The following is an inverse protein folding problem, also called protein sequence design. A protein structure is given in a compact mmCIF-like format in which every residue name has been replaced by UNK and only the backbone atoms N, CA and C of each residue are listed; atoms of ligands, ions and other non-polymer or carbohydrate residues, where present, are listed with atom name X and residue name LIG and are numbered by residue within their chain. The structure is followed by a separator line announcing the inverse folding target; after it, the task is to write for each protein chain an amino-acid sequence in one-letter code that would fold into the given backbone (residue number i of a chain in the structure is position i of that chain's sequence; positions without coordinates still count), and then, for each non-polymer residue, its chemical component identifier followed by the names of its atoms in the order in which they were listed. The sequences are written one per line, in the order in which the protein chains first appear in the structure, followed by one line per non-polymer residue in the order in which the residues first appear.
data_IF_961337591024
#
_entry.id   IF_961337591024
#
_cell.length_a   1.000
_cell.length_b   1.000
_cell.length_c   1.000
_cell.angle_alpha   90.00
_cell.angle_beta   90.00
_cell.angle_gamma   90.00
#
_symmetry.space_group_name_H-M   'P 1'
#
loop_
_entity.id
_entity.type
_entity.pdbx_description
1 polymer ?
#
# COMPACT_ATOMS: atom_id res chain seq x y z
N UNK A 1 -11.25 4.65 28.86
CA UNK A 1 -10.93 4.89 27.36
C UNK A 1 -10.32 3.63 27.25
N UNK A 2 -10.97 3.00 26.38
CA UNK A 2 -10.03 1.43 25.56
C UNK A 2 -8.80 0.84 25.30
N UNK A 3 -8.26 0.47 26.00
CA UNK A 3 -6.66 0.41 26.10
C UNK A 3 -6.87 0.02 24.54
N UNK A 4 -5.66 0.88 23.80
CA UNK A 4 -5.40 0.49 22.04
C UNK A 4 -4.00 -0.95 22.28
N UNK A 5 -4.52 -1.57 21.48
CA UNK A 5 -4.27 -2.93 20.87
C UNK A 5 -2.54 -2.67 21.00
N UNK A 6 -1.49 -3.25 21.24
CA UNK A 6 -0.24 -3.10 21.15
C UNK A 6 0.22 -3.74 19.28
N UNK A 7 1.16 -3.28 18.74
CA UNK A 7 1.01 -3.77 17.34
C UNK A 7 2.20 -4.72 17.73
N UNK A 8 1.86 -6.52 17.17
CA UNK A 8 2.86 -7.64 16.95
C UNK A 8 3.40 -7.62 15.96
N UNK A 9 5.19 -7.92 16.60
CA UNK A 9 6.22 -7.81 15.51
C UNK A 9 6.81 -9.25 14.95
N UNK A 10 5.97 -10.28 15.27
CA UNK A 10 5.92 -11.49 15.32
C UNK A 10 6.11 -12.31 14.26
N UNK A 11 6.08 -11.55 13.01
CA UNK A 11 6.03 -12.09 11.53
C UNK A 11 6.60 -10.45 10.62
N UNK A 12 7.52 -10.88 9.78
CA UNK A 12 8.20 -9.89 8.50
C UNK A 12 6.80 -9.18 8.00
N UNK A 13 7.01 -7.73 8.55
CA UNK A 13 6.30 -6.16 7.66
C UNK A 13 7.15 -6.27 6.44
N UNK A 14 6.10 -6.10 5.47
CA UNK A 14 6.36 -6.12 4.14
C UNK A 14 5.31 -5.24 3.72
N UNK A 15 5.50 -4.27 2.64
CA UNK A 15 4.44 -3.29 2.02
C UNK A 15 4.06 -3.52 0.93
N UNK A 16 3.04 -3.89 0.27
CA UNK A 16 2.51 -4.03 -1.19
C UNK A 16 1.13 -3.09 -1.53
N UNK A 17 1.41 -2.65 -2.44
CA UNK A 17 0.03 -2.40 -3.09
C UNK A 17 -0.53 -2.65 -4.56
N UNK A 18 -1.77 -2.02 -4.86
CA UNK A 18 -2.11 -2.21 -5.92
C UNK A 18 -1.80 -1.10 -6.89
N UNK A 19 -1.33 -1.63 -8.24
CA UNK A 19 -1.32 -0.68 -9.73
C UNK A 19 -2.19 -0.99 -10.97
N UNK A 20 -2.68 -0.01 -11.48
CA UNK A 20 -3.65 -0.34 -13.28
C UNK A 20 -3.72 0.37 -13.51
N UNK A 21 -4.79 0.61 -14.20
CA UNK A 21 -5.57 1.30 -14.78
C UNK A 21 -7.00 1.47 -13.93
N UNK A 22 -7.35 3.06 -14.37
CA UNK A 22 -8.95 2.42 -13.63
C UNK A 22 -9.54 2.34 -13.95
N UNK A 23 -11.13 2.07 -13.06
CA UNK A 23 -11.83 0.74 -12.96
C UNK A 23 -11.38 -1.06 -13.34
N UNK A 24 -9.96 -0.94 -13.41
CA UNK A 24 -9.68 -2.90 -13.78
C UNK A 24 -10.08 -3.03 -12.66
N UNK A 25 -10.30 -2.43 -10.97
CA UNK A 25 -10.80 -3.16 -9.77
C UNK A 25 -9.74 -3.34 -8.77
N UNK A 26 -9.05 -2.40 -8.97
CA UNK A 26 -8.10 -2.40 -7.66
C UNK A 26 -8.66 -2.52 -6.35
N UNK A 27 -9.38 -1.27 -6.19
CA UNK A 27 -9.72 -1.43 -4.73
C UNK A 27 -10.89 -2.21 -4.81
N UNK A 28 -11.64 -2.98 -4.95
CA UNK A 28 -12.21 -4.40 -4.98
C UNK A 28 -11.45 -5.54 -4.64
N UNK A 29 -10.31 -5.55 -5.25
CA UNK A 29 -9.20 -6.55 -5.06
C UNK A 29 -8.78 -6.61 -3.40
N UNK A 30 -8.35 -5.34 -3.57
CA UNK A 30 -7.63 -4.82 -1.93
C UNK A 30 -8.57 -5.48 -0.96
N UNK A 31 -10.52 -5.03 -1.52
CA UNK A 31 -11.33 -5.85 -0.43
C UNK A 31 -11.20 -7.16 -0.03
N UNK A 32 -11.44 -7.46 -1.40
CA UNK A 32 -10.95 -9.35 -1.50
C UNK A 32 -9.77 -10.30 -0.92
N UNK A 33 -8.88 -9.24 -0.88
CA UNK A 33 -7.70 -9.88 -0.16
C UNK A 33 -8.56 -9.45 1.42
N UNK A 34 -8.45 -8.35 1.65
CA UNK A 34 -8.43 -8.34 3.30
C UNK A 34 -9.69 -9.50 3.80
N UNK A 35 -10.57 -9.26 3.26
CA UNK A 35 -11.65 -10.30 3.92
C UNK A 35 -11.30 -12.01 3.96
N UNK A 36 -10.24 -12.15 3.02
CA UNK A 36 -10.46 -13.86 2.93
C UNK A 36 -8.82 -14.01 3.52
N UNK A 37 -8.31 -12.97 3.95
CA UNK A 37 -7.09 -13.39 5.14
C UNK A 37 -7.74 -13.28 6.39
N UNK A 38 -8.86 -12.13 6.69
CA UNK A 38 -9.64 -12.08 7.96
C UNK A 38 -10.04 -13.13 8.07
N UNK A 39 -10.52 -13.55 7.40
CA UNK A 39 -11.08 -14.97 7.68
C UNK A 39 -10.08 -16.31 8.21
N UNK A 40 -9.53 -16.28 7.41
CA UNK A 40 -8.28 -17.57 7.48
C UNK A 40 -7.49 -17.27 8.61
N UNK A 41 -6.81 -16.01 8.83
CA UNK A 41 -5.90 -15.62 9.99
C UNK A 41 -6.62 -14.77 10.46
N UNK A 42 -7.34 -14.20 10.74
CA UNK A 42 -8.03 -13.03 11.76
C UNK A 42 -7.29 -12.24 11.38
N UNK A 43 -8.15 -10.56 12.05
CA UNK A 43 -8.28 -9.53 11.73
C UNK A 43 -9.22 -8.51 11.00
N UNK A 44 -9.37 -7.43 10.46
CA UNK A 44 -10.11 -6.58 10.68
C UNK A 44 -10.66 -7.36 8.92
N UNK A 45 -12.14 -7.26 8.50
CA UNK A 45 -12.34 -6.86 7.48
C UNK A 45 -12.53 -5.38 6.87
N UNK A 46 -11.95 -5.36 5.51
CA UNK A 46 -12.33 -3.29 5.06
C UNK A 46 -13.15 -3.32 4.03
N UNK A 47 -14.05 -3.01 3.92
CA UNK A 47 -14.98 -3.31 3.13
C UNK A 47 -14.98 -2.12 2.12
N UNK A 48 -15.19 -2.60 0.42
CA UNK A 48 -15.00 -1.19 -0.20
C UNK A 48 -15.38 -0.02 -0.02
N UNK A 49 -16.45 0.04 0.44
CA UNK A 49 -16.54 1.53 1.31
C UNK A 49 -16.17 2.05 2.13
N UNK A 50 -15.11 0.98 2.75
CA UNK A 50 -14.16 1.65 3.96
C UNK A 50 -12.86 1.80 3.32
N UNK A 51 -12.61 1.31 2.15
CA UNK A 51 -10.96 1.90 1.73
C UNK A 51 -11.38 3.28 0.73
N UNK A 52 -12.45 3.35 -0.12
CA UNK A 52 -12.28 4.74 -0.44
C UNK A 52 -13.56 5.83 0.06
N UNK A 53 -12.67 6.53 1.23
CA UNK A 53 -14.04 7.27 2.69
C UNK A 53 -14.02 8.52 2.31
N UNK A 54 -13.64 8.95 1.09
CA UNK A 54 -13.84 10.62 1.19
C UNK A 54 -15.08 10.59 0.18
N UNK A 55 -15.80 11.79 0.53
CA UNK A 55 -17.46 11.52 -0.14
C UNK A 55 -17.28 11.71 -1.54
N UNK A 56 -16.20 12.37 -1.78
CA UNK A 56 -15.55 12.49 -3.32
C UNK A 56 -15.37 11.42 -4.04
N UNK A 57 -14.65 10.51 -3.32
CA UNK A 57 -14.42 8.70 -4.19
C UNK A 57 -15.72 8.32 -3.97
N UNK A 58 -16.02 8.19 -3.09
CA UNK A 58 -17.53 7.80 -3.19
C UNK A 58 -18.69 8.39 -4.13
N UNK A 59 -18.59 9.37 -4.21
CA UNK A 59 -20.08 10.12 -5.38
C UNK A 59 -19.49 9.66 -6.76
N UNK A 60 -17.76 9.60 -7.05
CA UNK A 60 -17.15 9.45 -8.37
C UNK A 60 -16.99 7.35 -8.70
N UNK A 61 -16.90 6.97 -7.70
CA UNK A 61 -16.80 5.23 -7.52
C UNK A 61 -15.20 5.14 -8.01
N UNK A 62 -14.69 6.36 -7.96
CA UNK A 62 -12.68 6.41 -7.92
C UNK A 62 -11.96 6.60 -7.24
N UNK A 63 -10.88 5.66 -6.85
CA UNK A 63 -10.11 6.29 -5.83
C UNK A 63 -8.85 7.72 -6.35
N UNK A 64 -8.87 8.13 -5.04
CA UNK A 64 -8.59 9.51 -5.48
C UNK A 64 -7.16 9.71 -4.83
N UNK A 65 -7.26 9.51 -2.92
CA UNK A 65 -6.20 9.14 -2.25
C UNK A 65 -5.43 7.66 -1.80
N UNK A 66 -4.26 7.46 -1.52
CA UNK A 66 -3.74 6.19 -1.22
C UNK A 66 -4.68 6.39 -0.07
N UNK A 67 -5.03 4.65 0.14
CA UNK A 67 -5.72 4.15 1.06
C UNK A 67 -4.50 3.23 1.64
N UNK A 68 -4.58 2.50 3.37
CA UNK A 68 -3.70 2.01 3.90
C UNK A 68 -4.38 1.32 4.88
N UNK A 69 -4.96 -0.38 4.07
CA UNK A 69 -5.20 -1.47 5.49
C UNK A 69 -4.01 -2.52 5.49
N UNK A 70 -4.39 -3.19 6.48
CA UNK A 70 -3.16 -4.06 7.16
C UNK A 70 -4.38 -5.37 6.76
N UNK A 71 -3.10 -6.53 6.76
CA UNK A 71 -4.11 -8.32 6.50
C UNK A 71 -2.44 -9.00 6.70
N UNK A 72 -2.83 -10.21 7.49
CA UNK A 72 -1.61 -11.42 7.26
C UNK A 72 -1.55 -12.65 6.74
N UNK A 73 -0.59 -13.17 6.33
CA UNK A 73 -0.65 -14.66 5.98
C UNK A 73 -0.11 -15.33 7.23
N UNK A 74 0.01 -16.73 7.29
CA UNK A 74 0.63 -17.44 8.49
C UNK A 74 2.51 -16.69 8.22
N UNK A 75 2.75 -16.43 7.11
CA UNK A 75 4.28 -15.92 7.16
C UNK A 75 4.74 -14.27 7.82
N UNK A 76 3.62 -13.74 7.06
CA UNK A 76 4.15 -11.75 6.62
C UNK A 76 2.77 -11.46 7.27
N UNK A 77 3.29 -10.25 7.88
CA UNK A 77 2.33 -9.07 8.31
C UNK A 77 2.48 -7.92 6.92
N UNK A 78 0.98 -7.52 6.24
CA UNK A 78 1.11 -6.77 4.89
C UNK A 78 0.06 -5.39 5.63
N UNK A 79 1.12 -4.68 5.22
CA UNK A 79 0.50 -3.49 5.14
C UNK A 79 0.06 -2.74 3.23
N UNK A 80 -0.66 -2.63 3.14
CA UNK A 80 -1.35 -2.56 1.67
C UNK A 80 -1.70 -1.50 1.53
N UNK A 81 -1.39 -0.64 0.22
CA UNK A 81 -1.43 0.89 -0.91
C UNK A 81 -2.15 0.30 -1.76
N UNK A 82 -3.83 0.72 -1.38
CA UNK A 82 -4.07 0.84 -2.65
C UNK A 82 -4.40 2.23 -3.43
N UNK A 83 -3.77 2.21 -4.60
CA UNK A 83 -3.10 3.37 -5.48
C UNK A 83 -4.61 3.89 -6.34
N UNK A 84 -4.48 5.07 -6.23
CA UNK A 84 -5.42 5.46 -8.01
C UNK A 84 -4.90 5.58 -9.19
N UNK A 85 -6.19 5.40 -9.85
CA UNK A 85 -5.56 4.72 -11.11
C UNK A 85 -5.95 5.57 -12.55
N UNK A 86 -6.52 7.20 -11.99
CA UNK A 86 -6.89 8.06 -12.75
C UNK A 86 -5.63 8.72 -13.03
N UNK A 87 -5.34 9.09 -14.34
CA UNK A 87 -4.05 10.00 -14.75
C UNK A 87 -4.10 11.40 -13.58
N UNK A 88 -5.33 12.12 -13.19
CA UNK A 88 -5.54 13.27 -12.79
C UNK A 88 -4.61 13.32 -11.52
N UNK A 89 -4.43 11.89 -10.54
CA UNK A 89 -4.04 11.30 -9.58
C UNK A 89 -2.74 10.69 -9.33
N UNK A 90 -1.71 11.02 -10.64
CA UNK A 90 -0.80 10.29 -10.74
C UNK A 90 0.19 10.87 -9.51
N UNK A 91 0.20 11.90 -8.95
CA UNK A 91 1.22 12.41 -7.87
C UNK A 91 0.78 11.29 -6.40
N UNK A 92 -0.57 11.02 -6.29
CA UNK A 92 -0.37 9.83 -4.93
C UNK A 92 -0.39 8.99 -5.44
N UNK A 93 -0.71 8.56 -6.84
CA UNK A 93 -0.04 6.99 -7.46
C UNK A 93 1.18 6.92 -7.04
N UNK A 94 2.53 8.17 -7.43
CA UNK A 94 3.51 7.97 -7.09
C UNK A 94 3.81 7.79 -5.23
N UNK A 95 3.19 8.65 -4.86
CA UNK A 95 3.76 8.55 -3.20
C UNK A 95 3.31 7.14 -2.51
N UNK A 96 2.50 6.57 -3.33
CA UNK A 96 2.23 5.23 -2.42
C UNK A 96 3.03 4.51 -2.94
N UNK A 97 3.29 4.36 -4.41
CA UNK A 97 4.42 3.20 -5.00
C UNK A 97 5.72 3.24 -4.31
N UNK A 98 6.09 4.40 -3.97
CA UNK A 98 7.29 4.83 -3.01
C UNK A 98 7.25 3.79 -1.93
N UNK A 99 6.42 3.62 -1.58
CA UNK A 99 6.08 3.00 -0.16
C UNK A 99 6.48 1.50 -0.25
N UNK A 100 6.35 0.96 -1.33
CA UNK A 100 5.96 -0.49 -1.71
C UNK A 100 7.39 -1.36 -1.84
N UNK A 101 7.00 -2.47 -1.03
CA UNK A 101 7.99 -3.53 -1.47
C UNK A 101 7.98 -4.23 -2.17
N UNK A 102 7.11 -4.71 -2.64
CA UNK A 102 6.76 -5.20 -3.62
C UNK A 102 5.13 -4.85 -4.29
N UNK A 103 4.74 -5.11 -6.30
CA UNK A 103 3.55 -4.57 -6.78
C UNK A 103 2.83 -5.66 -7.27
N UNK A 104 1.09 -5.53 -6.77
CA UNK A 104 0.46 -5.70 -7.79
C UNK A 104 -0.30 -5.05 -8.57
N UNK A 105 0.04 -5.79 -9.88
CA UNK A 105 -0.23 -5.39 -11.04
C UNK A 105 -1.75 -5.79 -11.09
N UNK A 106 -2.93 -4.78 -11.40
CA UNK A 106 -4.16 -5.19 -11.56
C UNK A 106 -4.68 -4.70 -13.04
N UNK A 107 -4.99 -5.77 -13.96
CA UNK A 107 -5.61 -5.43 -15.31
C UNK A 107 -6.83 -7.02 -15.74
N UNK A 108 -7.80 -5.61 -15.95
CA UNK A 108 -8.87 -5.90 -16.62
C UNK A 108 -8.84 -7.22 -17.95
N UNK A 109 -9.42 -8.74 -17.61
CA UNK A 109 -9.37 -9.65 -18.80
C UNK A 109 -9.86 -8.86 -20.03
N UNK A 110 -11.18 -8.31 -19.36
CA UNK A 110 -11.60 -7.24 -20.79
C UNK A 110 -11.48 -6.74 -21.79
N UNK A 111 -10.35 -6.15 -20.91
CA UNK A 111 -9.58 -4.60 -21.61
C UNK A 111 -8.41 -4.82 -21.73
N UNK A 112 -7.89 -5.43 -21.17
CA UNK A 112 -5.92 -5.83 -21.46
C UNK A 112 -5.40 -4.38 -20.83
N UNK A 113 -4.37 -4.77 -20.91
CA UNK A 113 -3.48 -3.66 -20.85
C UNK A 113 -3.41 -1.89 -21.44
N UNK A 114 -4.08 -1.02 -20.28
CA UNK A 114 -4.24 0.27 -21.15
C UNK A 114 -3.15 1.22 -20.50
N UNK A 115 -3.44 2.84 -20.74
CA UNK A 115 -2.76 3.83 -21.02
C UNK A 115 -2.03 3.88 -20.06
N UNK A 116 -2.86 3.90 -18.53
CA UNK A 116 -2.14 3.91 -17.24
C UNK A 116 -1.95 2.91 -16.70
N UNK A 117 -1.76 1.47 -16.94
CA UNK A 117 -0.81 0.50 -17.07
C UNK A 117 0.39 0.71 -17.09
N UNK A 118 0.73 1.13 -18.15
CA UNK A 118 1.86 1.20 -18.86
C UNK A 118 2.81 2.44 -17.81
N UNK A 119 1.53 3.47 -17.86
CA UNK A 119 2.32 4.60 -17.04
C UNK A 119 2.80 4.43 -15.64
N UNK A 120 2.17 3.51 -14.85
CA UNK A 120 2.29 3.01 -13.49
C UNK A 120 3.24 1.90 -13.48
N UNK A 121 3.31 1.35 -14.20
CA UNK A 121 4.54 0.18 -14.28
C UNK A 121 5.86 1.15 -14.44
N UNK A 122 6.36 1.89 -15.38
CA UNK A 122 6.91 3.26 -15.77
C UNK A 122 7.68 3.58 -14.12
N UNK A 123 6.25 4.57 -13.48
CA UNK A 123 6.27 5.03 -12.23
C UNK A 123 6.87 4.21 -11.42
N UNK A 124 6.29 3.18 -10.85
CA UNK A 124 7.17 2.20 -9.91
C UNK A 124 8.33 1.32 -10.17
N UNK A 125 8.72 1.08 -11.33
CA UNK A 125 9.82 0.96 -11.55
C UNK A 125 11.02 2.08 -11.32
N UNK A 126 10.68 3.38 -11.83
CA UNK A 126 11.59 5.03 -11.29
C UNK A 126 11.34 4.85 -9.48
N UNK A 127 10.47 4.79 -9.01
CA UNK A 127 10.44 4.72 -7.94
C UNK A 127 10.92 3.69 -6.67
N UNK A 128 11.65 2.49 -7.51
CA UNK A 128 12.22 1.55 -6.91
C UNK A 128 11.66 0.17 -6.75
N UNK A 129 10.49 0.05 -7.07
CA UNK A 129 9.26 -1.30 -7.04
C UNK A 129 9.99 -2.22 -7.76
N UNK A 130 11.04 -3.53 -6.43
CA UNK A 130 11.48 -4.29 -6.96
C UNK A 130 10.84 -5.40 -7.67
N UNK A 131 9.61 -5.61 -7.23
CA UNK A 131 9.20 -7.15 -8.12
C UNK A 131 7.28 -6.77 -7.95
N UNK A 132 7.02 -7.10 -9.25
CA UNK A 132 5.14 -6.91 -9.28
C UNK A 132 4.77 -8.63 -9.40
N UNK A 133 3.54 -9.02 -8.92
CA UNK A 133 2.76 -10.26 -9.07
C UNK A 133 1.78 -9.49 -10.14
N UNK A 134 1.24 -10.09 -10.58
CA UNK A 134 0.17 -9.67 -11.95
C UNK A 134 -1.29 -10.46 -11.25
N UNK A 135 -2.26 -9.48 -11.00
CA UNK A 135 -4.10 -10.30 -11.40
C UNK A 135 -4.60 -9.42 -12.60
N UNK A 136 -4.79 -10.69 -13.52
CA UNK A 136 -6.12 -10.48 -14.26
C UNK A 136 -7.46 -10.68 -13.55
N UNK A 137 -7.87 -9.71 -13.25
CA UNK A 137 -9.24 -9.55 -12.69
C UNK A 137 -10.16 -9.49 -13.93
N UNK A 138 -11.95 -9.68 -13.17
CA UNK A 138 -12.49 -9.81 -14.38
C UNK A 138 -13.24 -11.00 -15.11
N UNK A 139 -12.34 -11.85 -15.19
CA UNK A 139 -11.88 -13.68 -15.56
C UNK A 139 -13.55 -13.99 -15.57
N UNK A 140 -14.25 -13.70 -15.29
CA UNK A 140 -16.03 -14.43 -15.43
C UNK A 140 -16.98 -13.29 -16.41
N UNK A 141 -16.10 -12.65 -16.61
CA UNK A 141 -16.83 -11.83 -17.86
C UNK A 141 -16.06 -12.01 -19.27
N UNK A 142 -15.06 -13.34 -19.47
CA UNK A 142 -14.28 -13.68 -20.82
C UNK A 142 -14.60 -15.02 -21.05
N UNK A 143 -15.73 -15.76 -21.39
CA UNK A 143 -15.75 -16.99 -21.96
C UNK A 143 -14.49 -17.95 -22.58
N UNK A 144 -13.90 -16.80 -23.58
CA UNK A 144 -12.72 -17.50 -24.10
C UNK A 144 -11.57 -17.49 -23.65
N UNK A 145 -10.94 -19.12 -23.35
CA UNK A 145 -9.61 -19.02 -22.10
C UNK A 145 -8.42 -18.14 -23.57
N UNK A 146 -8.92 -18.64 -24.86
CA UNK A 146 -7.26 -17.63 -25.59
C UNK A 146 -7.34 -16.38 -25.92
N UNK A 147 -8.11 -15.79 -24.97
CA UNK A 147 -8.34 -13.82 -25.00
C UNK A 147 -7.54 -13.83 -23.45
N UNK A 148 -7.84 -14.98 -22.76
CA UNK A 148 -7.35 -14.66 -21.40
C UNK A 148 -5.32 -15.03 -21.64
N UNK A 149 -4.97 -15.90 -22.44
CA UNK A 149 -3.77 -16.44 -22.77
C UNK A 149 -3.12 -15.32 -23.68
N UNK A 150 -3.69 -14.42 -24.66
CA UNK A 150 -3.43 -12.80 -25.67
C UNK A 150 -3.24 -11.92 -24.17
N UNK A 151 -4.30 -11.47 -23.35
CA UNK A 151 -3.91 -10.32 -22.49
C UNK A 151 -2.77 -10.72 -21.46
N UNK A 152 -2.53 -12.10 -21.11
CA UNK A 152 -1.51 -12.02 -20.19
C UNK A 152 0.31 -11.94 -21.08
N UNK A 153 -0.13 -12.36 -22.29
CA UNK A 153 0.92 -12.27 -23.55
C UNK A 153 1.89 -11.01 -22.96
N UNK A 154 0.40 -10.28 -23.78
CA UNK A 154 0.40 -8.02 -23.67
C UNK A 154 1.16 -8.22 -22.11
N UNK A 155 0.63 -8.54 -21.04
CA UNK A 155 1.10 -8.00 -19.76
C UNK A 155 2.49 -8.49 -19.85
N UNK A 156 2.98 -9.54 -19.80
CA UNK A 156 4.51 -10.27 -20.03
C UNK A 156 5.12 -8.92 -20.52
N UNK A 157 5.02 -9.02 -21.99
CA UNK A 157 5.62 -7.83 -22.84
C UNK A 157 5.76 -6.50 -22.27
N UNK A 158 4.53 -6.26 -21.71
CA UNK A 158 4.30 -4.58 -20.98
C UNK A 158 5.74 -4.85 -19.62
N UNK A 159 6.05 -5.93 -19.25
CA UNK A 159 6.88 -5.96 -17.74
C UNK A 159 8.07 -5.98 -18.19
N UNK A 160 8.23 -6.57 -19.66
CA UNK A 160 9.83 -6.74 -19.89
C UNK A 160 10.41 -5.63 -20.34
N UNK A 161 9.20 -4.59 -21.35
CA UNK A 161 9.78 -3.28 -21.71
C UNK A 161 9.80 -1.93 -20.47
N UNK A 162 9.21 -2.42 -19.00
CA UNK A 162 9.50 -1.53 -18.11
C UNK A 162 10.78 -1.96 -17.32
N UNK A 163 11.85 -3.15 -17.59
CA UNK A 163 12.81 -4.10 -16.79
C UNK A 163 12.01 -4.83 -15.96
N UNK A 164 11.03 -5.10 -16.05
CA UNK A 164 10.24 -6.25 -14.74
C UNK A 164 10.67 -7.61 -15.47
N UNK A 165 10.61 -8.55 -14.52
CA UNK A 165 10.90 -10.16 -15.20
C UNK A 165 10.05 -10.78 -15.42
N UNK A 166 9.54 -10.21 -16.85
CA UNK A 166 8.18 -10.47 -17.28
C UNK A 166 7.61 -11.85 -17.65
N UNK A 167 9.07 -13.08 -18.18
CA UNK A 167 8.89 -14.62 -18.16
C UNK A 167 8.64 -14.87 -16.62
N UNK A 168 9.18 -14.62 -15.78
CA UNK A 168 8.85 -15.29 -14.44
C UNK A 168 7.84 -15.09 -13.49
N UNK A 169 7.46 -13.85 -13.66
CA UNK A 169 6.45 -13.32 -12.98
C UNK A 169 4.93 -13.79 -12.88
N UNK A 170 4.67 -14.16 -11.52
CA UNK A 170 3.61 -14.69 -11.12
C UNK A 170 2.21 -14.15 -12.09
N UNK A 171 1.24 -14.93 -12.89
CA UNK A 171 0.20 -13.86 -13.19
C UNK A 171 -0.74 -14.82 -12.32
N UNK A 172 -1.96 -14.30 -11.94
CA UNK A 172 -2.83 -14.90 -11.51
C UNK A 172 -4.32 -14.44 -12.57
N UNK A 173 -5.35 -15.61 -12.32
CA UNK A 173 -6.10 -15.00 -12.89
C UNK A 173 -7.60 -15.25 -12.06
N UNK A 174 -8.29 -14.09 -11.90
CA UNK A 174 -9.93 -14.24 -11.27
C UNK A 174 -10.44 -13.16 -11.33
N UNK A 175 -11.75 -12.85 -10.41
CA UNK A 175 -12.66 -12.16 -10.43
C UNK A 175 -12.83 -11.78 -9.00
N UNK A 176 -12.19 -10.24 -8.50
CA UNK A 176 -12.24 -10.00 -7.02
C UNK A 176 -14.02 -9.81 -6.91
N UNK A 177 -15.04 -9.27 -7.14
CA UNK A 177 -16.06 -9.20 -7.02
C UNK A 177 -16.72 -10.59 -7.41
N UNK A 178 -16.29 -11.67 -7.62
CA UNK A 178 -16.83 -13.16 -7.61
C UNK A 178 -16.08 -13.16 -6.42
N UNK A 179 -15.27 -13.17 -5.74
CA UNK A 179 -13.89 -13.80 -4.53
C UNK A 179 -14.92 -12.76 -3.70
N UNK A 180 -15.46 -11.16 -3.74
CA UNK A 180 -16.27 -11.09 -2.74
C UNK A 180 -17.60 -11.62 -2.15
N UNK A 181 -18.19 -12.25 -3.61
CA UNK A 181 -19.57 -12.58 -3.60
C UNK A 181 -19.15 -13.49 -3.00
N UNK A 182 -18.38 -14.70 -2.46
CA UNK A 182 -17.83 -16.09 -2.11
C UNK A 182 -18.28 -17.47 -2.77
N UNK A 183 -17.81 -17.04 -4.48
CA UNK A 183 -17.45 -17.90 -5.16
C UNK A 183 -16.29 -18.78 -5.01
N UNK A 184 -16.87 -20.17 -4.53
CA UNK A 184 -15.22 -21.20 -4.63
C UNK A 184 -14.30 -20.88 -5.30
N UNK A 185 -14.39 -20.98 -6.83
CA UNK A 185 -13.29 -20.97 -7.69
C UNK A 185 -12.51 -19.29 -7.90
N UNK A 186 -13.05 -17.97 -7.46
CA UNK A 186 -12.48 -16.90 -7.72
C UNK A 186 -12.01 -16.79 -6.22
N UNK A 187 -12.61 -17.00 -4.85
CA UNK A 187 -12.15 -17.05 -3.59
C UNK A 187 -10.63 -17.96 -3.45
N UNK A 188 -10.77 -19.34 -4.55
CA UNK A 188 -9.22 -19.74 -4.68
C UNK A 188 -7.98 -18.43 -5.28
N UNK A 189 -8.95 -18.01 -6.46
CA UNK A 189 -7.58 -17.38 -7.14
C UNK A 189 -7.07 -16.63 -6.01
N UNK A 190 -7.80 -15.30 -5.17
CA UNK A 190 -6.99 -14.35 -4.05
C UNK A 190 -6.23 -15.60 -3.34
N UNK A 191 -6.38 -16.49 -2.48
CA UNK A 191 -5.46 -17.66 -2.10
C UNK A 191 -4.39 -18.23 -2.74
N UNK A 192 -4.35 -17.91 -4.05
CA UNK A 192 -2.86 -18.04 -5.15
C UNK A 192 -2.29 -16.82 -5.46
N UNK A 193 -3.12 -15.91 -5.32
CA UNK A 193 -2.50 -14.64 -5.36
C UNK A 193 -1.86 -14.41 -4.21
N UNK A 194 -2.21 -14.55 -3.23
CA UNK A 194 -1.07 -14.28 -1.47
C UNK A 194 0.10 -14.87 -1.74
N UNK A 195 -0.60 -16.47 -2.11
CA UNK A 195 0.71 -17.45 -2.07
C UNK A 195 1.70 -17.01 -3.12
N UNK A 196 1.43 -16.59 -3.97
CA UNK A 196 2.44 -16.21 -4.94
C UNK A 196 2.74 -14.53 -4.68
N UNK A 197 2.73 -13.73 -3.98
CA UNK A 197 3.11 -12.26 -3.24
C UNK A 197 3.93 -12.91 -1.83
N UNK A 198 3.71 -13.90 -1.22
CA UNK A 198 4.32 -14.22 -0.09
C UNK A 198 6.14 -14.97 -0.68
N UNK A 199 5.45 -15.60 -1.79
CA UNK A 199 6.91 -16.51 -2.32
C UNK A 199 7.83 -15.79 -3.58
N UNK A 200 7.40 -14.94 -4.35
CA UNK A 200 7.46 -13.81 -5.25
C UNK A 200 8.51 -12.31 -4.82
N UNK A 201 7.94 -11.64 -3.93
CA UNK A 201 7.98 -10.65 -3.16
C UNK A 201 9.13 -11.12 -2.38
N UNK A 202 10.02 -10.54 -2.07
CA UNK A 202 11.16 -10.71 -1.12
C UNK A 202 11.21 -10.13 -0.29
N UNK A 203 11.63 -10.73 0.81
CA UNK A 203 11.83 -9.96 2.21
C UNK A 203 12.67 -8.48 2.44
N UNK A 204 12.04 -7.46 2.73
CA UNK A 204 12.93 -6.12 2.58
C UNK A 204 13.92 -6.26 3.53
N UNK A 205 15.26 -5.58 2.97
CA UNK A 205 15.69 -5.61 3.63
C UNK A 205 16.11 -4.28 4.47
N UNK A 206 15.90 -4.02 6.08
CA UNK A 206 15.36 -2.68 6.88
C UNK A 206 17.11 -2.10 7.16
N UNK A 207 17.04 -0.88 6.66
CA UNK A 207 18.12 0.26 7.71
C UNK A 207 17.95 0.28 8.56
N UNK A 208 17.96 -0.68 9.95
CA UNK A 208 17.51 -0.19 11.44
C UNK A 208 18.30 0.42 11.86
N UNK A 209 19.65 0.54 11.76
CA UNK A 209 20.84 0.93 12.45
C UNK A 209 21.31 2.17 12.14
N UNK A 210 20.71 3.10 10.86
CA UNK A 210 21.15 4.31 10.13
C UNK A 210 20.08 5.01 10.89
N UNK A 211 20.84 6.37 10.96
CA UNK A 211 19.71 7.49 11.26
C UNK A 211 18.16 7.80 10.70
N UNK A 212 17.70 7.88 12.05
CA UNK A 212 16.00 7.78 11.83
C UNK A 212 15.83 8.51 10.75
N UNK A 213 15.06 8.45 9.58
CA UNK A 213 14.08 9.73 8.68
C UNK A 213 13.20 8.76 8.23
N UNK A 214 11.96 9.81 7.95
CA UNK A 214 10.28 9.40 7.64
C UNK A 214 9.92 10.80 6.55
N UNK A 215 9.69 9.82 5.44
CA UNK A 215 8.99 11.17 4.43
C UNK A 215 7.70 11.63 5.50
N UNK A 216 7.38 12.78 5.33
CA UNK A 216 6.23 13.34 5.66
C UNK A 216 5.13 13.17 4.33
N UNK A 217 4.07 12.10 4.03
CA UNK A 217 3.06 12.12 3.41
C UNK A 217 1.93 12.69 3.60
N UNK A 218 1.71 12.60 4.85
CA UNK A 218 0.10 13.36 5.74
C UNK A 218 0.46 14.20 6.85
N UNK A 219 -0.51 15.18 6.95
CA UNK A 219 -0.71 15.70 8.39
C UNK A 219 -1.89 16.20 9.16
N UNK A 220 -2.22 15.59 9.81
CA UNK A 220 -3.48 15.47 10.34
C UNK A 220 -3.17 16.22 11.57
N UNK A 221 -5.01 16.75 12.56
CA UNK A 221 -5.13 17.34 13.78
C UNK A 221 -5.90 16.80 14.66
N UNK A 222 -5.06 15.99 15.53
CA UNK A 222 -5.79 15.71 16.67
C UNK A 222 -7.17 16.20 18.07
N UNK A 223 -7.70 16.72 17.75
CA UNK A 223 -8.62 17.70 18.85
C UNK A 223 -7.90 17.05 20.47
N UNK A 224 -7.39 17.98 21.12
CA UNK A 224 -7.12 17.65 22.26
C UNK A 224 -5.92 16.77 22.38
N UNK A 225 -5.05 16.29 21.30
CA UNK A 225 -4.47 15.61 21.43
C UNK A 225 -2.26 16.41 20.78
N UNK A 226 -2.83 16.98 19.46
CA UNK A 226 -1.97 18.05 18.67
C UNK A 226 -1.86 17.69 17.00
N UNK A 227 -0.50 17.62 16.74
CA UNK A 227 -0.49 17.41 15.48
C UNK A 227 0.29 16.37 14.97
N UNK A 228 -0.31 14.99 13.65
CA UNK A 228 0.22 13.90 13.80
C UNK A 228 0.74 14.18 12.16
N UNK A 229 1.74 13.61 12.11
CA UNK A 229 2.43 13.41 10.55
C UNK A 229 2.75 11.85 10.45
N UNK A 230 2.32 11.67 9.31
CA UNK A 230 2.35 10.23 8.91
C UNK A 230 3.10 9.86 7.50
N UNK A 231 3.87 8.84 7.34
CA UNK A 231 4.52 8.57 6.39
C UNK A 231 5.39 7.13 6.75
N UNK A 232 5.82 6.57 5.68
CA UNK A 232 7.02 5.60 5.46
C UNK A 232 8.28 6.09 6.79
N UNK A 233 8.54 5.15 7.46
CA UNK A 233 9.74 5.32 8.04
C UNK A 233 11.37 4.61 7.22
N UNK A 234 12.23 5.47 6.37
CA UNK A 234 12.77 5.29 5.13
C UNK A 234 14.19 4.17 5.95
N UNK A 235 14.52 4.84 7.26
CA UNK A 235 15.63 4.09 7.49
C UNK A 235 15.60 4.51 9.02
N UNK A 236 16.05 3.69 9.97
CA UNK A 236 16.19 3.98 11.56
C UNK A 236 15.22 3.27 12.44
N UNK A 237 15.56 4.04 13.34
CA UNK A 237 14.26 3.69 14.78
C UNK A 237 14.08 4.63 14.88
N UNK A 238 12.88 5.10 15.86
CA UNK A 238 12.00 6.05 16.05
C UNK A 238 11.36 5.61 17.34
N UNK A 239 12.01 6.27 18.46
CA UNK A 239 11.20 5.69 19.95
C UNK A 239 10.41 6.81 20.41
N UNK A 240 9.44 6.38 20.92
CA UNK A 240 8.10 7.36 21.96
C UNK A 240 9.16 8.40 23.17
N UNK A 241 9.21 9.41 22.82
CA UNK A 241 9.70 10.64 23.63
C UNK A 241 11.32 10.92 23.20
N UNK A 242 11.39 10.58 21.75
CA UNK A 242 12.61 10.99 21.02
C UNK A 242 12.60 12.25 20.37
N UNK A 243 13.90 13.10 20.71
CA UNK A 243 13.99 14.23 19.79
C UNK A 243 13.87 13.98 18.49
N UNK A 244 13.14 14.96 17.61
CA UNK A 244 13.38 14.87 16.35
C UNK A 244 13.43 16.28 15.87
N UNK A 245 14.23 16.51 14.12
CA UNK A 245 13.65 17.28 13.82
C UNK A 245 12.55 17.52 12.01
N UNK A 246 12.25 18.25 11.84
CA UNK A 246 11.32 18.94 10.73
C UNK A 246 11.86 19.48 9.62
N UNK A 247 12.22 18.38 8.95
CA UNK A 247 13.22 19.74 7.58
C UNK A 247 12.97 19.47 6.33
N UNK A 248 13.56 20.55 5.95
CA UNK A 248 12.90 20.83 4.28
C UNK A 248 11.69 22.05 4.50
N UNK A 249 11.91 22.36 2.98
CA UNK A 249 10.26 23.59 2.26
C UNK A 249 10.70 24.23 3.62
N UNK A 250 10.09 24.42 4.67
CA UNK A 250 10.14 25.54 6.39
C UNK A 250 11.49 25.33 6.97
N UNK A 251 11.79 26.55 7.69
CA UNK A 251 13.06 26.21 8.81
C UNK A 251 12.43 25.27 9.00
N UNK A 252 14.10 24.53 9.44
CA UNK A 252 14.06 23.64 10.14
C UNK A 252 13.42 23.66 12.07
N UNK A 253 12.77 22.82 12.71
CA UNK A 253 12.22 22.84 13.85
C UNK A 253 12.44 21.70 14.64
N UNK A 254 12.70 22.06 15.63
CA UNK A 254 12.97 20.58 16.31
C UNK A 254 11.70 20.35 17.40
N UNK A 255 11.49 19.11 17.64
CA UNK A 255 10.23 18.70 18.46
C UNK A 255 10.40 17.12 19.39
N UNK A 256 9.48 16.65 19.52
CA UNK A 256 8.95 15.07 19.98
C UNK A 256 8.58 14.93 19.76
N UNK A 257 8.45 13.11 19.59
CA UNK A 257 7.47 12.33 19.23
C UNK A 257 7.08 11.74 20.10
N UNK A 258 5.84 11.82 20.62
CA UNK A 258 5.40 12.10 22.18
C UNK A 258 4.18 10.80 22.03
N UNK A 259 4.26 10.05 20.74
CA UNK A 259 3.24 8.89 20.36
C UNK A 259 3.77 8.39 19.21
N UNK A 260 3.39 7.02 18.82
CA UNK A 260 3.31 6.59 17.63
C UNK A 260 2.38 5.52 17.56
N UNK A 261 1.38 5.67 16.41
CA UNK A 261 0.68 4.54 16.01
C UNK A 261 1.44 3.61 14.42
N UNK A 262 0.39 2.79 14.35
CA UNK A 262 0.03 2.04 13.12
C UNK A 262 -1.41 1.28 13.20
N UNK A 263 -1.71 1.12 11.96
CA UNK A 263 -3.01 0.68 12.11
C UNK A 263 -3.69 1.34 12.99
N UNK A 264 -3.68 2.45 13.74
CA UNK A 264 -5.03 2.54 15.16
C UNK A 264 -4.15 1.65 16.45
N UNK A 265 -2.65 0.89 16.31
CA UNK A 265 -2.80 0.37 17.26
C UNK A 265 -1.64 1.00 17.82
N UNK A 266 -1.12 1.33 19.03
CA UNK A 266 -0.26 2.01 19.82
C UNK A 266 1.59 1.18 19.56
N UNK A 267 2.39 2.13 19.11
CA UNK A 267 3.89 1.66 18.92
C UNK A 267 4.69 2.32 20.04
N UNK A 268 5.82 1.44 20.75
CA UNK A 268 6.55 1.91 21.72
C UNK A 268 8.18 2.39 20.61
N UNK A 269 8.16 1.77 19.69
CA UNK A 269 8.95 2.38 18.52
C UNK A 269 8.44 2.31 17.02
N UNK A 270 8.29 3.40 15.91
CA UNK A 270 8.45 2.54 14.74
C UNK A 270 10.08 2.66 14.05
N UNK A 271 10.26 1.45 13.28
CA UNK A 271 11.17 1.38 12.78
C UNK A 271 11.73 0.88 10.93
N UNK A 272 12.26 0.63 10.12
CA UNK A 272 12.46 0.61 8.94
C UNK A 272 11.11 -0.01 8.41
N UNK A 273 10.14 0.58 7.43
CA UNK A 273 9.53 0.04 6.85
C UNK A 273 7.72 0.21 7.37
N UNK A 274 7.97 0.51 8.35
CA UNK A 274 6.84 1.24 9.37
C UNK A 274 5.86 2.12 8.28
N UNK A 275 4.96 2.28 8.29
CA UNK A 275 3.76 3.48 7.85
C UNK A 275 3.74 3.71 9.13
N UNK A 276 3.92 4.72 9.84
CA UNK A 276 3.60 5.06 10.92
C UNK A 276 2.82 6.46 10.93
N UNK A 277 2.33 6.74 12.40
CA UNK A 277 1.64 8.28 12.39
C UNK A 277 2.51 8.55 13.74
N UNK A 278 2.70 9.79 13.99
CA UNK A 278 4.02 10.40 15.10
C UNK A 278 3.26 11.26 15.39
N UNK A 279 3.19 11.74 16.51
CA UNK A 279 2.60 12.73 17.50
C UNK A 279 3.15 13.92 17.93
N UNK A 280 3.23 14.57 17.35
CA UNK A 280 4.40 15.85 17.55
C UNK A 280 3.96 16.87 18.50
N UNK A 281 4.92 17.23 19.89
CA UNK A 281 4.54 17.89 20.74
C UNK A 281 4.91 19.53 20.34
N UNK A 282 3.84 20.25 20.36
CA UNK A 282 4.12 21.98 20.23
C UNK A 282 4.47 22.27 18.76
N UNK A 283 3.69 21.31 18.18
CA UNK A 283 4.21 21.54 16.34
C UNK A 283 2.15 22.20 15.98
N UNK A 284 1.87 22.95 15.54
CA UNK A 284 0.72 22.95 14.73
C UNK A 284 0.70 22.85 12.95
N UNK A 285 -0.75 22.42 12.86
CA UNK A 285 -0.41 21.94 11.10
C UNK A 285 0.38 22.42 10.77
N UNK A 286 -0.19 24.06 10.62
CA UNK A 286 0.47 25.66 9.76
C UNK A 286 2.01 24.99 9.66
N UNK A 287 2.48 24.48 10.53
CA UNK A 287 4.17 24.51 10.53
C UNK A 287 4.52 23.11 9.62
N UNK A 288 3.89 22.22 9.31
CA UNK A 288 4.56 21.06 8.87
C UNK A 288 3.57 20.63 7.69
N UNK A 289 4.52 20.30 6.67
CA UNK A 289 3.84 20.52 5.26
C UNK A 289 4.01 18.46 4.74
N UNK A 290 3.06 18.15 3.93
CA UNK A 290 3.50 16.93 2.81
C UNK A 290 4.66 17.66 2.54
N UNK A 291 5.66 16.45 2.06
CA UNK A 291 7.06 16.45 1.49
C UNK A 291 8.73 17.02 2.00
N UNK A 292 7.75 17.46 3.50
CA UNK A 292 9.08 17.58 4.68
C UNK A 292 9.59 16.20 5.21
N UNK A 293 10.56 16.30 5.79
CA UNK A 293 10.94 14.99 6.29
C UNK A 293 11.10 15.17 7.97
N UNK A 294 11.10 13.86 8.48
CA UNK A 294 10.90 13.95 10.29
C UNK A 294 12.31 13.32 10.18
N UNK A 295 13.25 13.60 10.95
CA UNK A 295 14.39 12.92 11.02
C UNK A 295 14.84 13.15 12.61
N UNK A 296 16.38 12.52 12.56
CA UNK A 296 16.91 12.61 14.09
C UNK A 296 17.98 13.88 14.07
N UNK A 297 17.54 14.62 15.25
CA UNK A 297 18.25 15.29 15.25
C UNK A 297 20.25 15.50 14.70
N UNK A 298 20.70 16.63 14.37
CA UNK A 298 22.05 16.56 13.45
C UNK A 298 21.87 15.87 12.11
#
# INVERSE_FOLDING_TARGET
MAEKQKFDRSKVHVNVGTIGHVDHGKTTLTAAITKRQAEKFGGDFVDYANIDKAPEERARGITINTSHVEYQTDKRHYAHVDCPGHADYVKNMITGAAQMDGGILVVAATDGPMAQTSEHLLLAKQVGVPRIVVFINKCDQVDDPDMLDLVEEEIRDLLKKYDFDGDNTPVIRGSALKALEGDPKYVESIDKLMDAVDSWIQDPVRDTDKPFLMSIEDVFTITGRGTVVTGRVERGTLKVNDEVEIVGIKPTQKTVATGIEMFRKQLESAEAGDNAGVLLRGISREQVERGQVLAKPG
#
